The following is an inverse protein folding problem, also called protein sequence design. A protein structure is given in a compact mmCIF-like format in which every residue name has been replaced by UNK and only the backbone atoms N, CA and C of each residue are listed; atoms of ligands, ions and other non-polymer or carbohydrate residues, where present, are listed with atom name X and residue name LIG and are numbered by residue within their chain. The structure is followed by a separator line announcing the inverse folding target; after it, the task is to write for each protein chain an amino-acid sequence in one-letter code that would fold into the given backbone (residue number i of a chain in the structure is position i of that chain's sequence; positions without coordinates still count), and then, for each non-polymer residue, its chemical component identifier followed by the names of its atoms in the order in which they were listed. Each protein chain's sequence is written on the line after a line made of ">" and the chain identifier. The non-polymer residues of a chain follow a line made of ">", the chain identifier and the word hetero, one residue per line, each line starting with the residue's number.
data_IF_784256075228
#
_entry.id   IF_784256075228
#
_cell.length_a   1.000
_cell.length_b   1.000
_cell.length_c   1.000
_cell.angle_alpha   90.00
_cell.angle_beta   90.00
_cell.angle_gamma   90.00
#
_symmetry.space_group_name_H-M   'P 1'
#
loop_
_entity.id
_entity.type
_entity.pdbx_description
1 polymer ?
#
# COMPACT_ATOMS: atom_id res chain seq x y z
N UNK A 1 1.09 22.68 -31.11
CA UNK A 1 1.48 23.33 -30.30
C UNK A 1 2.26 24.42 -30.10
N UNK A 2 2.11 25.39 -28.71
CA UNK A 2 3.24 26.19 -29.35
C UNK A 2 4.11 26.33 -28.59
N UNK A 3 5.51 26.66 -29.08
CA UNK A 3 6.55 26.55 -28.50
C UNK A 3 6.87 26.95 -27.10
N UNK A 4 6.01 28.01 -26.57
CA UNK A 4 5.97 28.76 -25.30
C UNK A 4 5.36 27.75 -23.92
N UNK A 5 4.38 27.26 -24.85
CA UNK A 5 4.10 25.99 -23.62
C UNK A 5 4.85 24.83 -23.06
N UNK A 6 5.70 24.43 -24.46
CA UNK A 6 6.73 23.14 -24.49
C UNK A 6 8.15 23.91 -24.17
N UNK A 7 8.17 25.14 -23.91
CA UNK A 7 9.76 25.61 -22.63
C UNK A 7 9.15 25.44 -21.49
N UNK A 8 7.97 26.02 -21.09
CA UNK A 8 7.19 25.44 -20.01
C UNK A 8 7.64 24.41 -19.01
N UNK A 9 7.43 23.75 -20.18
CA UNK A 9 7.54 21.81 -19.73
C UNK A 9 8.64 21.23 -19.83
N UNK A 10 9.84 22.10 -20.13
CA UNK A 10 10.91 21.17 -20.74
C UNK A 10 11.98 20.76 -19.66
N UNK A 11 11.74 21.56 -18.34
CA UNK A 11 12.32 21.13 -16.91
C UNK A 11 11.92 19.77 -16.45
N UNK A 12 10.81 20.38 -16.34
CA UNK A 12 9.97 18.97 -15.74
C UNK A 12 10.00 17.62 -16.85
N UNK A 13 10.18 18.11 -18.12
CA UNK A 13 10.01 16.66 -18.80
C UNK A 13 11.41 16.40 -18.72
N UNK A 14 12.28 17.22 -18.75
CA UNK A 14 13.84 16.27 -18.59
C UNK A 14 13.90 15.65 -17.41
N UNK A 15 13.56 16.11 -16.00
CA UNK A 15 13.31 15.38 -14.48
C UNK A 15 12.95 14.43 -14.24
N UNK A 16 11.73 14.10 -15.46
CA UNK A 16 10.66 12.80 -15.16
C UNK A 16 9.71 13.33 -14.39
N UNK A 17 8.67 14.25 -14.39
CA UNK A 17 7.95 14.91 -13.53
C UNK A 17 7.13 15.07 -13.83
N UNK A 18 6.98 14.97 -14.84
CA UNK A 18 5.42 15.19 -16.37
C UNK A 18 4.55 13.76 -16.34
N UNK A 19 3.93 14.00 -16.06
CA UNK A 19 2.10 12.86 -16.39
C UNK A 19 2.71 12.32 -17.62
N UNK A 20 2.12 11.07 -18.29
CA UNK A 20 2.29 10.39 -19.69
C UNK A 20 2.05 11.28 -20.80
N UNK A 21 1.00 11.92 -20.46
CA UNK A 21 -0.35 12.29 -21.52
C UNK A 21 0.69 14.09 -22.36
N UNK A 22 1.22 14.90 -21.11
CA UNK A 22 2.26 16.15 -20.86
C UNK A 22 3.77 15.49 -21.59
N UNK A 23 3.91 14.31 -21.07
CA UNK A 23 5.56 13.49 -21.50
C UNK A 23 5.06 13.45 -23.02
N UNK A 24 4.20 12.91 -23.47
CA UNK A 24 3.96 12.28 -24.61
C UNK A 24 3.60 13.94 -25.89
N UNK A 25 3.32 14.72 -25.52
CA UNK A 25 2.92 16.08 -25.91
C UNK A 25 4.36 16.56 -25.82
N UNK A 26 5.29 16.84 -25.36
CA UNK A 26 6.52 17.27 -25.33
C UNK A 26 7.13 16.42 -25.98
N UNK A 27 7.49 15.43 -26.24
CA UNK A 27 8.12 14.53 -26.97
C UNK A 27 7.77 14.79 -28.76
N UNK A 28 6.37 14.80 -29.15
CA UNK A 28 5.80 14.79 -30.37
C UNK A 28 6.74 16.04 -30.47
N UNK A 29 6.13 17.03 -29.96
CA UNK A 29 7.09 18.54 -30.42
C UNK A 29 8.42 18.42 -30.83
N UNK A 30 8.85 17.32 -30.18
CA UNK A 30 10.92 17.84 -29.92
C UNK A 30 10.77 17.21 -31.31
N UNK A 31 10.18 16.18 -31.93
CA UNK A 31 10.37 15.41 -32.87
C UNK A 31 10.11 16.37 -34.64
N UNK A 32 9.46 17.72 -33.86
CA UNK A 32 8.96 18.43 -35.21
C UNK A 32 9.56 19.64 -34.89
N UNK A 33 9.95 20.52 -33.92
CA UNK A 33 10.75 21.93 -33.39
C UNK A 33 12.39 21.83 -33.45
N UNK A 34 13.06 22.14 -34.54
CA UNK A 34 14.40 22.40 -34.08
C UNK A 34 14.86 23.33 -32.95
N UNK A 35 13.91 24.28 -32.84
CA UNK A 35 14.18 25.20 -31.96
C UNK A 35 14.25 25.00 -30.70
N UNK A 36 13.12 24.13 -30.49
CA UNK A 36 12.85 23.14 -28.90
C UNK A 36 13.44 22.28 -28.77
N UNK A 37 14.26 21.58 -29.96
CA UNK A 37 15.40 20.21 -29.15
C UNK A 37 16.82 21.00 -29.11
N UNK A 38 16.73 22.03 -29.60
CA UNK A 38 17.89 23.01 -28.95
C UNK A 38 17.85 23.57 -27.45
N UNK A 39 16.68 24.09 -27.08
CA UNK A 39 16.62 24.52 -25.87
C UNK A 39 16.83 22.96 -24.93
N UNK A 40 15.65 22.20 -24.98
CA UNK A 40 16.27 20.67 -24.57
C UNK A 40 17.60 20.15 -24.00
N UNK A 41 18.56 20.67 -25.30
CA UNK A 41 19.31 20.00 -25.41
C UNK A 41 20.86 21.26 -24.53
N UNK A 42 20.35 22.37 -24.25
CA UNK A 42 20.97 23.10 -23.73
C UNK A 42 20.37 23.05 -22.42
N UNK A 43 19.65 22.85 -21.85
CA UNK A 43 18.53 22.48 -20.43
C UNK A 43 19.36 21.35 -19.73
N UNK A 44 19.36 20.18 -20.45
CA UNK A 44 20.49 18.83 -20.14
C UNK A 44 21.52 18.90 -20.17
N UNK A 45 22.34 19.70 -20.64
CA UNK A 45 24.13 19.93 -20.61
C UNK A 45 24.10 20.94 -19.14
N UNK A 46 23.38 21.82 -19.12
CA UNK A 46 23.35 22.74 -17.73
C UNK A 46 23.01 21.72 -16.67
N UNK A 47 21.79 20.58 -17.03
CA UNK A 47 21.42 19.54 -15.11
C UNK A 47 22.49 18.51 -15.07
N UNK A 48 23.09 18.14 -16.21
CA UNK A 48 23.96 17.47 -16.72
C UNK A 48 25.43 17.65 -15.78
N UNK A 49 25.66 18.81 -15.95
CA UNK A 49 27.09 19.89 -15.80
C UNK A 49 27.21 20.01 -13.89
N UNK A 50 25.81 20.17 -13.84
CA UNK A 50 25.60 20.44 -12.01
C UNK A 50 25.55 19.23 -11.73
N UNK A 51 25.50 17.79 -12.22
CA UNK A 51 25.45 16.85 -11.37
C UNK A 51 26.67 16.35 -11.15
N UNK A 52 27.75 16.87 -12.33
CA UNK A 52 29.17 16.54 -11.90
C UNK A 52 29.58 17.35 -10.76
N UNK A 53 28.76 18.07 -10.22
CA UNK A 53 29.68 18.47 -8.81
C UNK A 53 30.19 17.44 -7.74
N UNK A 54 31.00 17.89 -6.91
CA UNK A 54 31.28 17.41 -5.87
C UNK A 54 30.02 16.77 -5.07
N UNK A 55 29.83 15.39 -4.40
CA UNK A 55 29.34 14.89 -3.55
C UNK A 55 29.08 15.71 -2.43
N UNK A 56 28.80 16.45 -1.63
CA UNK A 56 28.48 16.65 0.26
C UNK A 56 28.05 16.35 0.78
N UNK A 57 28.87 15.20 1.78
CA UNK A 57 28.47 14.62 3.01
C UNK A 57 27.46 14.58 3.69
N UNK A 58 26.35 14.70 3.90
CA UNK A 58 25.79 15.39 5.01
C UNK A 58 25.53 15.18 6.47
N UNK A 59 25.56 15.40 7.17
CA UNK A 59 26.72 15.41 8.70
C UNK A 59 25.59 14.34 9.28
N UNK A 60 26.06 13.52 10.26
CA UNK A 60 25.82 11.98 10.36
C UNK A 60 24.51 12.13 11.79
N UNK A 61 24.29 13.49 11.97
CA UNK A 61 23.02 13.78 12.71
C UNK A 61 21.82 13.70 12.19
N UNK A 62 21.98 13.69 10.64
CA UNK A 62 21.10 13.67 9.83
C UNK A 62 20.32 12.16 9.44
N UNK A 63 21.53 11.70 9.40
CA UNK A 63 20.75 10.20 8.87
C UNK A 63 20.49 9.67 10.44
N UNK A 64 21.25 9.45 11.31
CA UNK A 64 20.40 9.53 12.80
C UNK A 64 19.23 9.95 13.13
N UNK A 65 18.78 11.41 12.42
CA UNK A 65 17.42 12.03 12.56
C UNK A 65 16.47 11.26 11.51
N UNK A 66 16.69 11.27 10.65
CA UNK A 66 15.80 10.08 9.68
C UNK A 66 15.54 8.65 10.22
N UNK A 67 16.61 8.03 10.42
CA UNK A 67 16.70 6.55 11.03
C UNK A 67 15.12 6.57 12.48
N UNK A 68 15.49 7.76 13.45
CA UNK A 68 14.87 7.73 14.58
C UNK A 68 13.15 8.32 14.01
N UNK A 69 13.23 8.77 13.04
CA UNK A 69 11.90 9.41 12.51
C UNK A 69 11.11 8.43 12.05
N UNK A 70 11.54 7.56 11.04
CA UNK A 70 10.82 6.34 10.93
C UNK A 70 11.04 5.02 11.61
N UNK A 71 11.70 4.70 12.44
CA UNK A 71 11.64 3.74 13.38
C UNK A 71 10.25 4.35 14.55
N UNK A 72 10.68 5.61 14.80
CA UNK A 72 9.24 5.98 15.61
C UNK A 72 7.50 6.02 14.85
N UNK A 73 8.02 6.03 13.53
CA UNK A 73 7.05 6.27 12.87
C UNK A 73 6.45 4.58 12.78
N UNK A 74 7.32 3.41 12.28
CA UNK A 74 6.87 2.19 12.26
C UNK A 74 6.39 1.54 13.45
N UNK A 75 7.03 1.95 14.93
CA UNK A 75 6.21 1.65 15.94
C UNK A 75 5.05 1.77 16.27
N UNK A 76 4.48 3.78 15.85
CA UNK A 76 3.59 4.14 16.04
C UNK A 76 2.52 3.19 15.06
N UNK A 77 2.89 3.14 13.71
CA UNK A 77 2.02 2.15 12.80
C UNK A 77 1.91 0.58 13.93
N UNK A 78 2.76 -0.09 14.34
CA UNK A 78 2.33 -1.34 14.64
C UNK A 78 1.48 -0.70 16.15
N UNK A 79 2.11 -0.26 16.43
CA UNK A 79 1.02 0.08 17.82
C UNK A 79 -0.68 0.34 17.28
N UNK A 80 -0.84 0.56 15.60
CA UNK A 80 -2.57 1.13 15.46
C UNK A 80 -3.48 -0.06 15.50
N UNK A 81 -4.34 -0.09 15.96
CA UNK A 81 -5.16 -1.71 16.13
C UNK A 81 -5.74 -2.13 14.71
N UNK A 82 -5.63 -3.69 14.13
CA UNK A 82 -5.92 -3.68 13.16
C UNK A 82 -7.08 -3.40 12.56
N UNK A 83 -8.31 -2.89 13.17
CA UNK A 83 -9.41 -2.79 12.07
C UNK A 83 -9.14 -0.92 11.83
N UNK A 84 -8.05 -0.27 12.11
CA UNK A 84 -7.98 1.04 11.44
C UNK A 84 -6.68 0.67 10.60
N UNK A 85 -6.48 0.10 10.13
CA UNK A 85 -5.75 -0.23 9.52
C UNK A 85 -6.29 -0.96 8.29
N UNK A 86 -7.46 -1.75 8.59
CA UNK A 86 -8.72 -2.44 7.66
C UNK A 86 -9.14 -1.19 7.09
N UNK A 87 -9.51 -0.66 8.11
CA UNK A 87 -10.72 0.97 7.74
C UNK A 87 -10.01 1.72 6.77
N UNK A 88 -8.34 2.37 6.55
CA UNK A 88 -7.30 2.96 6.03
C UNK A 88 -7.28 2.17 4.72
N UNK A 89 -7.68 1.24 4.28
CA UNK A 89 -7.82 0.50 3.04
C UNK A 89 -9.22 0.47 2.45
N UNK A 90 -10.10 0.68 3.01
CA UNK A 90 -11.42 0.94 2.49
C UNK A 90 -11.32 2.66 2.37
N UNK A 91 -10.64 4.05 2.74
CA UNK A 91 -10.18 5.19 3.17
C UNK A 91 -10.19 5.95 1.54
N UNK A 92 -9.70 5.49 0.81
CA UNK A 92 -10.00 6.21 -0.54
C UNK A 92 -11.23 6.21 -1.29
N UNK A 93 -12.33 5.38 -0.47
CA UNK A 93 -13.55 5.64 -1.08
C UNK A 93 -15.00 6.35 -0.21
N UNK A 94 -14.50 7.21 1.06
CA UNK A 94 -15.58 7.87 0.93
C UNK A 94 -16.27 9.29 0.52
N UNK A 95 -17.57 8.36 0.41
CA UNK A 95 -17.95 9.13 -0.34
C UNK A 95 -18.08 10.77 0.37
N UNK A 96 -17.91 11.97 -0.17
CA UNK A 96 -18.27 13.13 0.82
C UNK A 96 -19.68 13.47 0.96
N UNK A 97 -20.11 12.60 1.41
CA UNK A 97 -21.54 12.20 1.53
C UNK A 97 -21.38 11.68 3.35
N UNK A 98 -20.67 11.51 3.60
CA UNK A 98 -21.02 11.03 5.12
C UNK A 98 -21.22 11.87 6.40
N UNK A 99 -21.46 13.40 6.29
CA UNK A 99 -21.87 14.64 6.37
C UNK A 99 -23.52 14.63 6.87
N UNK A 100 -24.14 14.02 5.66
CA UNK A 100 -25.70 14.50 5.61
C UNK A 100 -26.29 12.88 6.60
N UNK A 101 -25.64 11.36 6.33
CA UNK A 101 -26.15 10.37 7.13
C UNK A 101 -26.33 10.39 8.49
N UNK A 102 -24.94 11.10 9.28
CA UNK A 102 -25.12 11.53 10.61
C UNK A 102 -26.43 12.31 11.34
N UNK A 103 -26.84 13.01 9.89
CA UNK A 103 -28.08 13.87 10.71
C UNK A 103 -29.37 13.45 10.73
N UNK A 104 -29.46 12.38 9.50
CA UNK A 104 -30.43 11.87 9.18
C UNK A 104 -30.64 10.61 10.41
N UNK A 105 -29.95 10.02 11.28
CA UNK A 105 -29.99 8.85 11.72
C UNK A 105 -30.39 9.79 13.34
N UNK A 106 -29.35 10.90 13.53
CA UNK A 106 -29.93 11.37 14.85
C UNK A 106 -30.87 12.48 14.87
N UNK A 107 -31.61 12.86 13.87
CA UNK A 107 -33.10 13.29 13.58
C UNK A 107 -34.39 12.11 14.11
N UNK A 108 -33.72 10.68 13.16
CA UNK A 108 -34.91 9.87 13.46
C UNK A 108 -34.77 9.05 14.82
N UNK A 109 -33.74 9.29 15.56
CA UNK A 109 -33.16 8.58 16.85
C UNK A 109 -33.73 9.69 17.92
N UNK A 110 -33.86 11.11 17.61
CA UNK A 110 -34.75 11.94 18.60
C UNK A 110 -35.88 11.61 18.41
N UNK A 111 -36.31 11.88 17.26
CA UNK A 111 -38.35 12.07 17.07
C UNK A 111 -38.63 10.31 17.58
N UNK A 112 -37.73 9.08 17.67
CA UNK A 112 -38.26 7.92 18.53
C UNK A 112 -37.81 7.88 19.98
N UNK A 113 -36.61 8.75 20.26
CA UNK A 113 -36.51 9.05 21.82
C UNK A 113 -37.86 9.69 22.36
N UNK A 114 -37.71 10.89 21.80
CA UNK A 114 -39.20 11.94 21.96
C UNK A 114 -40.38 11.29 22.07
N UNK A 115 -40.75 9.92 21.55
CA UNK A 115 -42.31 9.64 21.31
C UNK A 115 -42.16 8.51 22.24
N UNK A 116 -40.89 7.59 22.52
CA UNK A 116 -40.70 6.49 23.36
C UNK A 116 -40.84 7.19 25.01
N UNK A 117 -40.48 8.12 25.24
CA UNK A 117 -40.16 9.06 26.14
C UNK A 117 -41.94 9.48 26.98
N UNK A 118 -43.01 8.93 26.81
CA UNK A 118 -44.14 9.52 27.20
C UNK A 118 -44.83 8.40 28.63
N UNK A 119 -43.92 7.57 28.77
CA UNK A 119 -43.79 6.51 29.47
C UNK A 119 -42.59 5.60 30.71
N UNK A 120 -42.23 6.25 31.38
CA UNK A 120 -41.76 5.66 32.83
C UNK A 120 -41.03 6.81 33.53
N UNK A 121 -41.34 7.28 34.53
CA UNK A 121 -40.88 8.11 35.38
C UNK A 121 -41.01 7.04 36.95
N UNK A 122 -39.89 6.35 37.02
CA UNK A 122 -39.07 5.63 38.06
C UNK A 122 -37.96 5.19 38.28
N UNK A 123 -37.22 6.03 39.48
CA UNK A 123 -36.18 6.18 39.75
C UNK A 123 -35.28 4.68 40.34
N UNK A 124 -33.95 5.26 40.85
CA UNK A 124 -33.32 4.24 42.14
C UNK A 124 -31.97 3.88 41.38
N UNK A 125 -30.68 3.67 42.11
CA UNK A 125 -29.82 4.62 42.06
C UNK A 125 -28.49 4.67 41.36
N UNK A 126 -27.07 5.35 41.48
CA UNK A 126 -25.85 4.68 40.94
C UNK A 126 -25.07 3.81 42.14
N UNK A 127 -24.33 3.04 41.05
CA UNK A 127 -23.24 2.16 42.09
C UNK A 127 -22.17 3.04 41.41
N UNK A 128 -21.26 3.16 42.77
CA UNK A 128 -20.11 3.65 42.87
C UNK A 128 -19.09 2.64 42.51
N UNK A 129 -18.34 3.19 41.64
CA UNK A 129 -16.76 2.01 40.84
C UNK A 129 -15.79 2.50 41.23
N UNK A 130 -15.11 1.45 42.29
CA UNK A 130 -14.30 1.56 42.80
C UNK A 130 -13.15 0.95 41.69
N UNK A 131 -12.34 1.81 40.98
CA UNK A 131 -11.41 1.77 40.25
C UNK A 131 -9.83 1.07 40.96
N UNK A 132 -10.19 -0.29 40.76
CA UNK A 132 -8.51 -1.25 41.08
C UNK A 132 -7.90 -1.27 39.87
N UNK A 133 -7.03 -1.23 39.79
CA UNK A 133 -5.94 -1.27 38.57
C UNK A 133 -4.43 -1.55 39.39
N UNK A 134 -4.29 -3.10 38.89
CA UNK A 134 -3.00 -3.40 39.55
C UNK A 134 -2.01 -3.14 37.90
N UNK A 135 -0.91 -2.27 38.25
CA UNK A 135 0.13 -2.50 37.21
C UNK A 135 0.98 -3.73 36.97
N UNK A 136 0.95 -4.68 35.77
CA UNK A 136 2.01 -5.11 35.63
C UNK A 136 3.36 -4.49 34.96
N UNK A 137 4.15 -3.84 35.69
CA UNK A 137 5.63 -3.48 35.42
C UNK A 137 6.33 -5.03 34.35
N UNK A 138 6.60 -4.86 33.20
CA UNK A 138 7.31 -5.67 32.40
C UNK A 138 8.34 -5.29 32.33
N UNK A 139 9.21 -5.73 32.67
CA UNK A 139 10.78 -5.41 32.67
C UNK A 139 11.00 -6.21 31.37
N UNK A 140 12.24 -5.79 30.28
CA UNK A 140 12.38 -6.04 29.08
C UNK A 140 13.49 -6.77 29.21
N UNK A 141 13.20 -8.11 28.61
CA UNK A 141 14.41 -8.67 29.03
C UNK A 141 15.11 -8.60 27.47
N UNK A 142 16.23 -8.34 27.49
CA UNK A 142 17.32 -8.03 26.57
C UNK A 142 17.71 -9.65 25.68
N UNK A 143 17.14 -9.86 24.56
CA UNK A 143 17.71 -11.17 23.72
C UNK A 143 18.90 -10.46 23.87
N UNK A 144 19.76 -11.36 23.58
CA UNK A 144 21.33 -11.33 22.75
C UNK A 144 21.07 -11.66 21.41
N UNK A 145 22.10 -10.91 20.54
CA UNK A 145 22.12 -10.80 19.00
C UNK A 145 22.43 -12.87 18.48
N UNK A 146 21.46 -13.31 17.62
CA UNK A 146 21.89 -14.48 17.41
C UNK A 146 23.60 -14.17 16.72
N UNK A 147 24.50 -15.20 17.30
CA UNK A 147 25.61 -15.44 17.02
C UNK A 147 25.22 -16.74 15.44
N UNK A 148 25.87 -15.47 14.83
CA UNK A 148 25.88 -16.49 13.38
C UNK A 148 26.92 -17.67 13.68
N UNK A 149 26.53 -18.78 13.23
CA UNK A 149 27.39 -19.98 13.23
C UNK A 149 27.93 -19.93 11.90
N UNK A 150 29.26 -19.91 12.21
CA UNK A 150 30.16 -19.82 10.75
C UNK A 150 30.09 -21.57 10.03
N UNK A 151 28.74 -21.41 9.65
CA UNK A 151 28.23 -22.04 8.43
C UNK A 151 29.01 -22.15 6.93
N UNK A 152 28.88 -23.14 6.88
CA UNK A 152 29.28 -22.85 4.82
C UNK A 152 28.28 -22.01 4.33
N UNK A 153 28.57 -21.17 3.67
CA UNK A 153 28.04 -19.82 2.85
C UNK A 153 27.71 -20.72 2.07
N UNK A 154 27.35 -21.38 1.01
CA UNK A 154 27.25 -22.51 0.36
C UNK A 154 25.87 -22.95 1.01
N UNK A 155 26.09 -23.50 1.92
CA UNK A 155 24.76 -24.31 2.49
C UNK A 155 23.62 -23.21 3.20
N UNK A 156 23.98 -22.31 3.53
CA UNK A 156 23.39 -21.13 4.24
C UNK A 156 22.36 -19.65 2.91
N UNK A 157 22.85 -20.07 1.69
CA UNK A 157 22.88 -19.67 0.31
C UNK A 157 21.66 -20.32 -0.33
N UNK A 158 22.05 -21.57 0.00
CA UNK A 158 20.99 -22.58 -0.83
C UNK A 158 19.83 -22.68 -0.30
N UNK A 159 19.67 -22.44 1.07
CA UNK A 159 18.56 -22.64 2.55
C UNK A 159 17.80 -21.36 2.23
N UNK A 160 18.56 -20.43 1.44
CA UNK A 160 17.79 -18.61 1.52
C UNK A 160 16.85 -18.58 0.35
N UNK A 161 17.16 -19.47 -0.68
CA UNK A 161 16.22 -19.35 -1.73
C UNK A 161 14.90 -19.95 -1.42
N UNK A 162 14.99 -21.40 -0.23
CA UNK A 162 13.33 -21.96 0.41
C UNK A 162 12.75 -20.79 0.87
N UNK A 163 13.74 -20.16 1.94
CA UNK A 163 13.14 -19.32 2.91
C UNK A 163 12.35 -17.68 2.14
N UNK A 164 13.14 -17.64 1.02
CA UNK A 164 12.47 -16.66 0.33
C UNK A 164 11.14 -17.26 -0.27
N UNK A 165 11.19 -18.09 -0.75
CA UNK A 165 9.90 -18.58 -1.24
C UNK A 165 8.50 -19.14 -0.29
N UNK A 166 9.26 -19.75 0.63
CA UNK A 166 8.37 -19.36 2.01
C UNK A 166 7.65 -18.44 2.03
N UNK A 167 8.22 -17.75 2.36
CA UNK A 167 7.88 -16.19 2.64
C UNK A 167 6.83 -15.48 1.45
N UNK A 168 6.90 -15.70 0.06
CA UNK A 168 5.94 -15.77 -0.72
C UNK A 168 4.88 -15.97 -1.18
N UNK A 169 4.99 -17.53 0.09
CA UNK A 169 3.67 -18.25 0.28
C UNK A 169 2.92 -17.71 1.57
N UNK A 170 3.12 -17.36 2.05
CA UNK A 170 3.15 -16.76 3.88
C UNK A 170 1.99 -15.25 3.42
N UNK A 171 2.94 -14.71 2.31
CA UNK A 171 1.78 -13.33 1.97
C UNK A 171 1.13 -13.68 1.04
N UNK A 172 1.02 -15.04 0.23
CA UNK A 172 -0.14 -15.53 -0.81
C UNK A 172 -1.17 -15.92 0.17
N UNK A 173 -1.02 -16.68 1.05
CA UNK A 173 -2.07 -16.94 2.12
C UNK A 173 -2.87 -16.20 2.71
N UNK A 174 -2.10 -14.67 3.32
CA UNK A 174 -2.51 -13.57 4.21
C UNK A 174 -3.63 -13.04 3.18
N UNK A 175 -3.04 -12.74 1.88
CA UNK A 175 -3.91 -12.27 0.90
C UNK A 175 -5.18 -12.71 0.04
N UNK A 176 -5.31 -13.76 0.43
CA UNK A 176 -6.11 -14.84 -0.24
C UNK A 176 -6.94 -15.18 1.30
N UNK A 177 -6.74 -14.88 2.39
CA UNK A 177 -7.75 -14.69 3.52
C UNK A 177 -8.53 -12.86 3.56
N UNK A 178 -7.59 -12.51 3.31
CA UNK A 178 -8.53 -10.99 2.86
C UNK A 178 -8.90 -10.67 1.43
N UNK A 179 -9.05 -11.96 0.22
CA UNK A 179 -9.67 -11.54 -0.51
C UNK A 179 -10.94 -12.51 -0.74
N UNK A 180 -10.89 -13.56 0.36
CA UNK A 180 -12.15 -13.88 0.97
C UNK A 180 -13.27 -13.18 1.64
N UNK A 181 -12.46 -12.37 2.47
CA UNK A 181 -13.24 -11.39 3.62
C UNK A 181 -13.78 -10.73 2.17
N UNK A 182 -13.47 -9.89 1.44
CA UNK A 182 -13.86 -8.66 0.40
C UNK A 182 -14.77 -9.47 -0.31
N UNK A 183 -14.80 -10.41 -0.43
CA UNK A 183 -15.48 -11.52 -1.52
C UNK A 183 -17.07 -11.46 -1.48
N UNK A 184 -17.46 -10.95 0.07
CA UNK A 184 -19.05 -10.91 0.20
C UNK A 184 -20.16 -10.27 -0.47
N UNK A 185 -19.24 -9.42 -1.28
CA UNK A 185 -20.54 -8.43 -1.62
C UNK A 185 -20.41 -8.62 -3.62
N UNK A 186 -19.54 -10.08 -3.67
CA UNK A 186 -19.77 -10.49 -5.14
C UNK A 186 -20.35 -11.30 -5.89
N UNK A 187 -20.90 -10.89 -6.95
CA UNK A 187 -21.83 -12.13 -7.66
C UNK A 187 -21.15 -13.31 -7.74
N UNK A 188 -21.85 -14.20 -7.71
CA UNK A 188 -21.53 -15.71 -8.16
C UNK A 188 -20.37 -16.05 -9.79
N UNK A 189 -20.54 -14.99 -10.53
CA UNK A 189 -19.58 -14.88 -11.71
C UNK A 189 -18.74 -14.51 -11.20
N UNK A 190 -18.19 -13.43 -10.92
CA UNK A 190 -17.53 -12.76 -10.30
C UNK A 190 -16.51 -13.88 -9.22
N UNK A 191 -17.36 -14.62 -8.42
CA UNK A 191 -16.46 -15.40 -7.16
C UNK A 191 -15.94 -16.44 -8.46
N UNK A 192 -16.41 -17.13 -9.38
CA UNK A 192 -16.23 -18.48 -9.89
C UNK A 192 -14.80 -17.72 -11.36
N UNK A 193 -14.55 -17.01 -11.61
CA UNK A 193 -13.21 -16.33 -12.43
C UNK A 193 -12.63 -16.04 -11.33
N UNK A 194 -12.92 -15.47 -9.87
CA UNK A 194 -11.42 -15.14 -9.38
C UNK A 194 -10.95 -16.51 -8.91
N UNK A 195 -11.54 -17.98 -8.63
CA UNK A 195 -11.11 -18.85 -7.78
C UNK A 195 -10.40 -20.17 -9.17
N UNK A 196 -11.20 -19.69 -10.71
CA UNK A 196 -10.24 -20.19 -11.85
C UNK A 196 -9.16 -19.69 -11.76
N UNK A 197 -9.23 -18.21 -11.79
CA UNK A 197 -7.61 -17.66 -12.24
C UNK A 197 -6.81 -17.59 -11.14
N UNK A 198 -7.08 -17.52 -9.81
CA UNK A 198 -6.64 -18.56 -8.59
C UNK A 198 -5.74 -20.05 -8.68
N UNK A 199 -6.69 -20.66 -9.09
CA UNK A 199 -6.24 -22.42 -9.11
C UNK A 199 -5.33 -22.07 -10.46
N UNK A 200 -5.30 -21.00 -12.24
CA UNK A 200 -4.19 -21.48 -12.47
C UNK A 200 -3.18 -21.07 -12.66
N UNK A 201 -3.10 -19.92 -11.40
CA UNK A 201 -1.55 -19.08 -10.80
C UNK A 201 -0.94 -20.32 -10.02
N UNK A 202 -1.60 -20.72 -9.64
CA UNK A 202 -1.31 -22.19 -8.02
C UNK A 202 -1.00 -23.34 -8.71
N UNK A 203 -1.61 -23.28 -10.15
CA UNK A 203 -1.08 -24.31 -11.11
C UNK A 203 0.48 -24.24 -11.93
N UNK A 204 0.64 -23.26 -11.82
CA UNK A 204 1.82 -22.28 -12.31
C UNK A 204 3.05 -22.17 -11.53
N UNK A 205 2.69 -22.28 -9.75
CA UNK A 205 3.73 -22.45 -9.27
C UNK A 205 3.60 -23.89 -9.34
N UNK A 206 2.79 -24.87 -9.13
CA UNK A 206 3.16 -26.17 -8.80
C UNK A 206 4.18 -26.37 -9.78
N UNK A 207 4.28 -26.19 -10.97
CA UNK A 207 4.84 -26.59 -12.46
C UNK A 207 6.07 -25.93 -12.47
N UNK A 208 6.34 -25.04 -11.74
CA UNK A 208 7.69 -23.95 -12.26
C UNK A 208 9.10 -25.09 -10.77
N UNK A 209 10.00 -25.23 -11.61
CA UNK A 209 11.07 -25.15 -11.06
C UNK A 209 11.58 -24.62 -9.89
N UNK A 210 12.45 -25.01 -8.96
CA UNK A 210 12.98 -24.26 -7.87
C UNK A 210 13.63 -22.80 -8.34
N UNK A 211 14.10 -21.97 -7.36
CA UNK A 211 14.35 -21.00 -7.25
C UNK A 211 13.07 -19.64 -8.40
N UNK A 212 14.52 -18.42 -9.48
CA UNK A 212 13.53 -17.69 -9.66
C UNK A 212 12.50 -17.73 -10.66
N UNK A 213 12.26 -18.75 -11.35
CA UNK A 213 10.63 -19.36 -12.06
C UNK A 213 9.68 -19.57 -10.92
N UNK A 214 9.73 -20.00 -9.76
CA UNK A 214 8.88 -20.24 -9.07
C UNK A 214 8.59 -19.07 -8.07
N UNK A 215 9.81 -18.17 -8.05
CA UNK A 215 9.26 -16.83 -6.87
C UNK A 215 8.52 -15.83 -8.47
N UNK A 216 8.87 -15.93 -9.62
CA UNK A 216 8.00 -15.15 -10.54
C UNK A 216 6.59 -15.65 -10.49
N UNK A 217 6.05 -17.02 -10.38
CA UNK A 217 4.80 -17.84 -10.21
C UNK A 217 4.23 -16.81 -9.06
N UNK A 218 4.92 -16.92 -7.83
CA UNK A 218 4.53 -16.70 -6.51
C UNK A 218 4.41 -14.73 -6.85
N UNK A 219 4.88 -14.28 -7.58
CA UNK A 219 4.78 -12.41 -8.15
C UNK A 219 3.40 -12.35 -8.29
N UNK A 220 3.05 -13.20 -9.47
CA UNK A 220 2.07 -13.17 -10.25
C UNK A 220 0.85 -13.25 -9.22
N UNK A 221 0.79 -14.12 -8.51
CA UNK A 221 -0.47 -14.94 -7.66
C UNK A 221 -0.75 -13.60 -6.73
N UNK A 222 0.32 -12.87 -6.02
CA UNK A 222 0.50 -12.04 -5.01
C UNK A 222 -0.08 -10.60 -5.63
N UNK A 223 0.63 -10.23 -7.06
CA UNK A 223 -0.15 -8.89 -7.67
C UNK A 223 -1.65 -9.05 -8.00
N UNK A 224 -1.77 -10.79 -8.42
CA UNK A 224 -3.14 -10.90 -9.10
C UNK A 224 -4.26 -10.24 -7.31
N UNK A 225 -3.76 -10.79 -6.50
CA UNK A 225 -4.43 -10.79 -5.12
C UNK A 225 -4.54 -9.60 -4.48
N UNK A 226 -3.28 -8.77 -4.81
CA UNK A 226 -3.72 -7.50 -4.13
C UNK A 226 -4.08 -6.66 -5.07
N UNK A 227 -4.48 -6.81 -6.46
CA UNK A 227 -5.68 -6.24 -7.11
C UNK A 227 -6.98 -6.33 -6.74
N UNK A 228 -7.52 -7.39 -6.29
CA UNK A 228 -8.34 -8.05 -6.45
C UNK A 228 -9.10 -7.67 -4.99
N UNK A 229 -7.72 -7.50 -3.94
CA UNK A 229 -8.60 -6.76 -2.44
C UNK A 229 -7.99 -5.43 -3.00
N UNK A 230 -7.76 -4.07 -3.42
CA UNK A 230 -7.90 -3.12 -4.02
C UNK A 230 -8.55 -2.52 -4.21
N UNK A 231 -9.43 -3.17 -5.48
CA UNK A 231 -9.85 -2.31 -6.83
C UNK A 231 -11.02 -2.75 -6.87
N UNK A 232 -12.25 -4.13 -6.70
CA UNK A 232 -13.15 -4.89 -6.96
C UNK A 232 -13.36 -4.86 -8.86
N UNK A 233 -11.68 -4.78 -9.27
CA UNK A 233 -11.40 -4.82 -10.49
C UNK A 233 -11.69 -6.54 -11.24
N UNK A 234 -12.71 -7.24 -10.77
CA UNK A 234 -12.69 -8.69 -11.26
C UNK A 234 -13.78 -8.45 -12.77
N UNK A 235 -14.11 -7.29 -12.79
CA UNK A 235 -14.75 -7.14 -14.36
C UNK A 235 -13.39 -7.08 -15.56
N UNK A 236 -12.40 -7.28 -15.63
CA UNK A 236 -11.35 -7.05 -16.34
C UNK A 236 -10.66 -7.72 -17.28
N UNK A 237 -10.81 -9.47 -16.41
CA UNK A 237 -10.68 -10.79 -16.81
C UNK A 237 -11.65 -11.76 -17.87
N UNK A 238 -12.90 -10.92 -17.99
CA UNK A 238 -13.69 -11.76 -18.93
C UNK A 238 -13.83 -11.71 -19.59
N UNK A 239 -13.08 -10.61 -20.84
CA UNK A 239 -12.81 -10.33 -22.22
C UNK A 239 -12.31 -11.09 -23.02
N UNK A 240 -13.62 -12.01 -24.08
CA UNK A 240 -13.01 -12.55 -24.76
C UNK A 240 -13.07 -11.73 -26.33
N UNK A 241 -11.71 -11.90 -26.88
CA UNK A 241 -11.99 -12.21 -28.23
C UNK A 241 -10.20 -12.83 -28.45
#
# INVERSE_FOLDING_TARGET
>A
MSCTRIRTLLTGYLDGELEADDGSVVRGHLRECAACRQAATDESALRDGLRQLPPVDPPPSLWAGVQAQLAAAEVADAKRPAWRRALARWAPVAPRFATGGLVAAAAVAVVWWRTQRTVDDAQVPAPEVAITAPSPEVEPKVVPPPSSPAGDVTAELAGEAARTTDTYADAAEELLALATEARVQWTTEQKDAFDARVAELRGLIDRAPEGRSRQRAWGKLIKYLQGAVVRDDIALAGGGL
#
